data_IF_384732910241
#
_entry.id   IF_384732910241
#
_cell.length_a   1.000
_cell.length_b   1.000
_cell.length_c   1.000
_cell.angle_alpha   90.00
_cell.angle_beta   90.00
_cell.angle_gamma   90.00
#
_symmetry.space_group_name_H-M   'P 1'
#
loop_
_entity.id
_entity.type
_entity.pdbx_description
1 polymer ?
#
# COMPACT_ATOMS: atom_id res chain seq x y z
N UNK A 1 -49.43 3.85 23.98
CA UNK A 1 -48.71 3.26 22.41
C UNK A 1 -47.68 3.69 21.74
N UNK A 2 -47.40 5.15 21.73
CA UNK A 2 -46.11 5.84 20.78
C UNK A 2 -45.05 5.36 20.95
N UNK A 3 -44.23 5.39 22.35
CA UNK A 3 -43.00 5.21 22.56
C UNK A 3 -42.32 4.36 22.37
N UNK A 4 -43.32 3.48 21.50
CA UNK A 4 -42.54 2.30 21.35
C UNK A 4 -42.02 2.27 19.66
N UNK A 5 -42.85 2.62 19.21
CA UNK A 5 -42.91 3.46 17.81
C UNK A 5 -41.66 4.51 17.29
N UNK A 6 -41.39 5.14 18.63
CA UNK A 6 -40.07 6.15 18.32
C UNK A 6 -38.60 5.35 19.00
N UNK A 7 -38.68 4.04 19.85
CA UNK A 7 -37.87 3.29 20.09
C UNK A 7 -37.58 2.57 18.51
N UNK A 8 -38.52 2.20 18.41
CA UNK A 8 -38.27 0.95 16.95
C UNK A 8 -37.40 1.69 15.95
N UNK A 9 -37.94 2.69 15.75
CA UNK A 9 -37.91 4.50 14.67
C UNK A 9 -36.32 4.21 14.97
N UNK A 10 -35.68 4.72 16.02
CA UNK A 10 -34.48 4.70 16.53
C UNK A 10 -33.34 4.14 16.06
N UNK A 11 -33.89 2.71 16.63
CA UNK A 11 -33.25 1.25 15.90
C UNK A 11 -32.69 1.09 14.44
N UNK A 12 -33.63 1.74 13.56
CA UNK A 12 -33.73 1.44 12.58
C UNK A 12 -32.93 1.99 11.88
N UNK A 13 -32.87 3.66 12.35
CA UNK A 13 -31.63 4.68 11.62
C UNK A 13 -30.33 4.77 12.52
N UNK A 14 -29.87 3.59 13.39
CA UNK A 14 -28.77 3.47 13.92
C UNK A 14 -27.84 2.12 12.97
N UNK A 15 -28.73 1.90 11.41
CA UNK A 15 -28.30 0.89 10.54
C UNK A 15 -27.29 2.20 9.72
N UNK A 16 -27.07 3.23 9.96
CA UNK A 16 -26.33 3.87 8.04
C UNK A 16 -24.82 3.41 8.94
N UNK A 17 -25.10 2.02 8.01
CA UNK A 17 -23.90 1.69 7.58
C UNK A 17 -22.47 2.21 7.08
N UNK A 18 -21.05 2.13 8.16
CA UNK A 18 -19.82 3.06 7.56
C UNK A 18 -19.88 2.17 6.18
N UNK A 19 -20.18 2.86 5.20
CA UNK A 19 -19.58 2.72 3.67
C UNK A 19 -17.66 3.06 3.60
N UNK A 20 -16.86 1.89 3.84
CA UNK A 20 -15.66 2.13 4.21
C UNK A 20 -15.07 1.93 2.49
N UNK A 21 -15.09 2.91 1.76
CA UNK A 21 -14.48 2.52 0.36
C UNK A 21 -13.04 2.50 0.45
N UNK A 22 -12.58 1.04 -0.03
CA UNK A 22 -11.33 1.17 -0.19
C UNK A 22 -10.99 0.75 -1.93
N UNK A 23 -9.89 1.52 -2.07
CA UNK A 23 -9.34 1.56 -3.78
C UNK A 23 -8.44 0.39 -3.74
N UNK A 24 -8.43 -0.21 -4.42
CA UNK A 24 -7.44 -1.51 -4.97
C UNK A 24 -7.03 -0.96 -6.69
N UNK A 25 -5.68 -1.20 -6.79
CA UNK A 25 -5.05 -1.10 -7.99
C UNK A 25 -3.90 -1.76 -7.98
N UNK A 26 -3.73 -2.27 -9.57
CA UNK A 26 -2.65 -3.46 -10.03
C UNK A 26 -1.28 -2.93 -10.09
N UNK A 27 0.00 -3.48 -9.69
CA UNK A 27 0.90 -2.84 -10.22
C UNK A 27 1.21 -3.40 -11.71
N UNK A 28 1.58 -2.15 -11.86
CA UNK A 28 2.21 -2.22 -13.38
C UNK A 28 3.43 -3.28 -13.57
N UNK A 29 3.69 -3.96 -14.83
CA UNK A 29 4.19 -4.41 -15.53
C UNK A 29 6.07 -4.12 -15.19
N UNK A 30 6.68 -4.98 -14.00
CA UNK A 30 8.04 -4.75 -14.29
C UNK A 30 8.92 -5.00 -15.37
N UNK A 31 10.05 -3.79 -15.61
CA UNK A 31 11.12 -4.42 -16.45
C UNK A 31 12.10 -4.94 -15.93
N UNK A 32 12.59 -4.63 -14.70
CA UNK A 32 13.63 -5.36 -13.34
C UNK A 32 12.91 -6.86 -12.69
N UNK A 33 12.03 -7.01 -12.83
CA UNK A 33 11.61 -8.47 -12.22
C UNK A 33 9.84 -9.10 -13.40
N UNK A 34 10.21 -9.30 -13.95
CA UNK A 34 8.70 -9.26 -15.06
C UNK A 34 7.61 -10.12 -14.77
N UNK A 35 8.12 -11.18 -13.86
CA UNK A 35 7.41 -12.69 -13.35
C UNK A 35 6.42 -11.86 -12.17
N UNK A 36 7.28 -10.36 -11.68
CA UNK A 36 6.29 -10.20 -10.03
C UNK A 36 5.00 -9.50 -10.83
N UNK A 37 3.62 -9.87 -9.57
CA UNK A 37 2.72 -9.65 -10.19
C UNK A 37 1.63 -9.39 -9.13
N UNK A 38 1.08 -7.93 -8.40
CA UNK A 38 0.07 -7.86 -7.10
C UNK A 38 -0.37 -6.72 -7.17
N UNK A 39 -0.91 -6.52 -5.95
CA UNK A 39 -2.20 -5.05 -5.99
C UNK A 39 -1.73 -4.51 -4.54
N UNK A 40 -1.84 -3.26 -4.98
CA UNK A 40 -2.22 -2.45 -3.65
C UNK A 40 -3.47 -2.07 -2.74
N UNK A 41 -3.93 -2.16 -1.78
CA UNK A 41 -5.00 -2.06 -1.18
C UNK A 41 -4.89 -0.38 -0.76
N UNK A 42 -5.76 0.57 -0.49
CA UNK A 42 -5.70 1.24 0.26
C UNK A 42 -7.14 1.83 0.88
N UNK A 43 -6.87 1.88 1.50
CA UNK A 43 -8.43 2.17 2.43
C UNK A 43 -7.92 3.69 3.70
N UNK A 44 -8.98 4.59 3.55
CA UNK A 44 -9.22 5.47 4.56
C UNK A 44 -9.76 5.09 5.65
N UNK A 45 -8.92 5.43 6.91
CA UNK A 45 -9.98 4.83 8.49
C UNK A 45 -10.62 6.41 8.82
N UNK A 46 -11.10 6.11 10.19
CA UNK A 46 -12.07 7.09 10.46
C UNK A 46 -11.55 8.61 11.04
N UNK A 47 -9.56 8.14 11.37
CA UNK A 47 -9.17 8.98 12.29
C UNK A 47 -7.91 9.90 10.95
N UNK A 48 -8.62 9.96 9.40
CA UNK A 48 -8.21 10.30 7.98
C UNK A 48 -6.77 9.81 7.80
N UNK A 49 -6.15 8.86 8.24
CA UNK A 49 -5.18 8.13 8.31
C UNK A 49 -5.13 6.95 6.99
N UNK A 50 -4.77 6.33 6.12
CA UNK A 50 -4.35 5.97 5.09
C UNK A 50 -3.99 4.53 5.25
N UNK A 51 -4.70 3.13 5.65
CA UNK A 51 -3.71 1.78 5.70
C UNK A 51 -3.17 1.78 4.17
N UNK A 52 -2.50 0.94 3.83
CA UNK A 52 -1.97 0.60 2.44
C UNK A 52 -1.44 -0.94 2.75
N UNK A 53 -2.13 -1.51 2.22
CA UNK A 53 -1.77 -3.38 1.98
C UNK A 53 -1.04 -3.56 0.48
N UNK A 54 0.10 -3.88 0.50
CA UNK A 54 0.36 -4.75 -0.59
C UNK A 54 0.42 -6.44 -0.35
N UNK A 55 0.03 -7.00 -1.55
CA UNK A 55 0.33 -8.41 -1.77
C UNK A 55 0.35 -8.65 -3.59
N UNK A 56 1.94 -9.02 -3.22
CA UNK A 56 2.74 -9.30 -4.21
C UNK A 56 3.20 -10.79 -4.32
N UNK A 57 3.29 -11.15 -5.79
CA UNK A 57 3.19 -12.45 -6.02
C UNK A 57 4.57 -12.66 -7.28
N UNK A 58 5.53 -13.55 -7.20
CA UNK A 58 6.99 -13.95 -7.96
C UNK A 58 7.46 -12.65 -7.77
N UNK A 59 7.71 -12.07 -6.58
CA UNK A 59 9.15 -11.14 -6.46
C UNK A 59 9.68 -12.00 -6.25
N UNK A 60 11.25 -11.61 -7.20
CA UNK A 60 12.77 -12.58 -6.84
C UNK A 60 13.28 -11.61 -5.31
N UNK A 61 13.94 -12.42 -4.76
CA UNK A 61 14.64 -11.81 -3.86
C UNK A 61 15.80 -10.76 -4.50
N UNK A 62 15.89 -9.63 -3.35
CA UNK A 62 16.74 -8.46 -3.65
C UNK A 62 18.32 -8.77 -4.18
N UNK A 63 18.45 -9.61 -3.61
CA UNK A 63 20.26 -10.53 -3.79
C UNK A 63 20.44 -11.08 -4.92
N UNK A 64 18.93 -11.39 -5.97
CA UNK A 64 19.43 -12.45 -7.07
C UNK A 64 18.79 -11.34 -8.47
N UNK A 65 18.89 -9.82 -8.02
CA UNK A 65 18.81 -8.81 -8.71
C UNK A 65 20.21 -8.47 -9.51
N UNK A 66 19.94 -7.60 -10.66
CA UNK A 66 21.27 -7.76 -11.03
C UNK A 66 21.42 -5.83 -11.77
N UNK A 67 22.13 -5.34 -10.88
CA UNK A 67 22.97 -5.49 -10.06
C UNK A 67 22.06 -5.89 -8.84
N UNK A 68 22.80 -6.66 -7.59
CA UNK A 68 22.35 -7.27 -6.77
C UNK A 68 22.16 -5.89 -5.64
N UNK A 69 20.90 -6.20 -4.36
CA UNK A 69 20.28 -5.32 -3.49
C UNK A 69 20.32 -6.35 -2.62
N UNK A 70 19.69 -5.28 -1.30
CA UNK A 70 19.68 -5.63 -0.07
C UNK A 70 18.28 -5.75 0.36
N UNK A 71 17.18 -4.40 0.05
CA UNK A 71 16.15 -4.91 0.30
C UNK A 71 15.52 -4.21 -0.47
N UNK A 72 14.12 -4.95 -0.13
CA UNK A 72 12.82 -3.72 -1.10
C UNK A 72 12.21 -2.75 -0.22
N UNK A 73 12.17 -1.48 -0.34
CA UNK A 73 11.21 -0.40 0.58
C UNK A 73 10.18 0.09 -0.67
N UNK A 74 9.11 0.01 0.29
CA UNK A 74 8.10 0.83 -0.20
C UNK A 74 7.63 2.07 0.06
N UNK A 75 7.64 2.46 -0.82
CA UNK A 75 7.36 4.03 -1.22
C UNK A 75 5.90 4.72 -1.41
N UNK A 76 5.61 5.76 -0.66
CA UNK A 76 4.33 6.60 -0.98
C UNK A 76 5.05 7.92 -1.65
N UNK A 77 4.26 8.25 -2.71
CA UNK A 77 4.27 9.77 -3.14
C UNK A 77 2.50 10.20 -3.35
N UNK A 78 3.02 11.49 -2.81
CA UNK A 78 1.87 12.55 -2.31
C UNK A 78 1.97 13.52 -3.19
N UNK A 79 0.62 14.59 -2.97
CA UNK A 79 1.14 16.32 -3.50
C UNK A 79 1.55 16.55 -1.76
N UNK A 80 0.93 16.04 -0.84
CA UNK A 80 1.41 16.87 0.29
C UNK A 80 3.13 16.85 0.35
N UNK A 81 3.61 16.01 0.05
CA UNK A 81 5.27 15.94 0.11
C UNK A 81 5.74 15.82 -1.21
N UNK A 82 7.00 16.76 -1.52
CA UNK A 82 7.74 16.95 -2.18
C UNK A 82 8.17 15.40 -2.82
N UNK A 83 8.85 15.00 -1.55
CA UNK A 83 9.71 13.63 -1.59
C UNK A 83 9.04 12.60 -1.37
N UNK A 84 9.04 11.18 -2.18
CA UNK A 84 7.88 10.09 -1.57
C UNK A 84 8.69 9.86 -0.11
N UNK A 85 7.53 9.57 0.68
CA UNK A 85 8.16 9.14 1.61
C UNK A 85 8.37 7.33 2.14
N UNK A 86 9.40 7.03 2.31
CA UNK A 86 9.81 5.99 3.03
C UNK A 86 8.53 5.38 3.86
N UNK A 87 7.89 4.35 3.76
CA UNK A 87 6.40 3.53 4.64
C UNK A 87 6.90 2.61 5.15
N UNK A 88 7.94 1.71 4.40
CA UNK A 88 8.78 0.75 4.90
C UNK A 88 9.02 -0.30 4.62
N UNK A 89 10.14 -1.54 5.02
CA UNK A 89 10.64 -2.36 4.31
C UNK A 89 9.62 -3.62 4.08
N UNK A 90 9.81 -4.25 2.82
CA UNK A 90 9.14 -5.48 2.79
C UNK A 90 10.37 -6.67 3.47
N UNK A 91 9.83 -7.30 4.53
CA UNK A 91 10.44 -8.57 5.24
C UNK A 91 10.00 -10.08 4.92
N UNK A 92 10.82 -10.71 4.71
CA UNK A 92 10.54 -12.01 4.22
C UNK A 92 9.83 -12.12 2.96
N UNK A 93 10.49 -12.67 2.20
CA UNK A 93 10.60 -13.14 0.49
C UNK A 93 9.92 -14.65 0.92
N UNK A 94 9.87 -15.59 1.38
CA UNK A 94 9.34 -16.72 1.25
C UNK A 94 8.74 -17.28 0.39
N UNK A 95 8.77 -18.41 -0.71
CA UNK A 95 8.19 -18.76 -1.62
C UNK A 95 7.85 -17.77 -2.44
N UNK A 96 8.93 -16.43 -3.12
CA UNK A 96 8.18 -15.33 -4.07
C UNK A 96 6.82 -14.69 -3.75
N UNK A 97 6.30 -15.13 -2.47
CA UNK A 97 4.91 -13.86 -2.04
C UNK A 97 5.37 -13.06 -0.70
N UNK A 98 4.46 -12.28 -0.73
CA UNK A 98 4.68 -11.40 0.46
C UNK A 98 3.69 -10.53 0.55
N UNK A 99 3.46 -10.15 1.49
CA UNK A 99 2.10 -8.80 2.07
C UNK A 99 3.45 -8.32 2.56
N UNK A 100 3.04 -6.96 2.59
CA UNK A 100 3.13 -5.70 3.50
C UNK A 100 2.28 -4.28 3.57
N UNK A 101 2.03 -4.26 4.96
CA UNK A 101 1.33 -3.49 5.47
C UNK A 101 1.85 -2.11 6.37
N UNK A 102 1.24 -1.24 6.12
CA UNK A 102 1.69 0.19 6.37
C UNK A 102 0.81 1.08 6.93
N UNK A 103 0.70 1.97 7.42
CA UNK A 103 -0.36 3.34 7.85
C UNK A 103 0.36 5.18 7.25
N UNK A 104 -0.21 5.55 6.71
CA UNK A 104 0.44 6.93 6.34
C UNK A 104 -1.02 8.19 6.61
N UNK A 105 -0.64 9.51 7.45
CA UNK A 105 -1.55 10.40 7.27
C UNK A 105 -1.46 11.09 5.88
N UNK A 106 -0.72 10.89 5.05
CA UNK A 106 -0.23 11.67 3.45
C UNK A 106 -0.81 10.52 2.32
N UNK A 107 -1.98 11.36 2.13
CA UNK A 107 -2.71 10.63 0.74
C UNK A 107 -2.04 9.79 -0.01
N UNK A 108 -1.95 8.76 -0.82
CA UNK A 108 -0.89 7.84 -1.58
C UNK A 108 -1.74 8.45 -3.08
N UNK A 109 -0.82 9.02 -3.64
CA UNK A 109 -1.40 9.58 -5.40
C UNK A 109 -0.33 8.30 -5.99
N UNK A 110 0.34 7.97 -5.86
CA UNK A 110 1.57 6.49 -6.11
C UNK A 110 1.95 6.06 -4.57
N UNK A 111 1.81 4.53 -5.28
CA UNK A 111 2.76 3.47 -4.27
C UNK A 111 3.41 2.82 -5.52
N UNK A 112 5.09 2.86 -4.81
CA UNK A 112 6.06 2.06 -5.64
C UNK A 112 7.42 1.46 -4.87
N UNK A 113 7.69 0.04 -5.45
CA UNK A 113 8.60 -0.45 -4.35
C UNK A 113 9.88 -0.28 -5.17
N UNK A 114 11.12 0.02 -4.37
CA UNK A 114 12.84 -0.21 -4.94
C UNK A 114 13.57 -1.29 -4.25
N UNK A 115 14.46 -1.98 -4.99
CA UNK A 115 15.24 -2.23 -4.41
C UNK A 115 16.90 -1.21 -4.11
N UNK A 116 17.00 -1.29 -2.95
CA UNK A 116 17.85 -0.64 -2.34
C UNK A 116 19.14 -1.55 -1.20
N UNK A 117 20.16 -0.45 -1.53
CA UNK A 117 21.55 -1.30 -0.35
C UNK A 117 21.09 -0.80 1.18
N UNK A 118 20.51 0.19 1.52
CA UNK A 118 20.14 0.68 3.23
C UNK A 118 18.72 1.53 3.10
N UNK A 119 17.68 0.51 3.93
CA UNK A 119 16.56 1.03 4.55
C UNK A 119 16.34 1.90 5.00
N UNK A 120 17.27 2.78 5.37
CA UNK A 120 17.19 4.58 6.11
C UNK A 120 17.60 5.22 4.90
N UNK A 121 17.87 5.24 3.72
CA UNK A 121 17.52 5.89 2.64
C UNK A 121 16.42 6.62 2.61
N UNK A 122 16.90 8.38 2.75
CA UNK A 122 16.02 9.31 2.48
C UNK A 122 15.31 9.42 1.08
N UNK A 123 16.01 8.94 0.18
CA UNK A 123 15.19 9.09 -1.39
C UNK A 123 15.55 7.92 -2.29
N UNK A 124 14.48 7.53 -2.72
CA UNK A 124 14.15 6.34 -3.13
C UNK A 124 15.66 5.96 -4.64
N UNK A 125 16.17 4.79 -4.60
CA UNK A 125 17.14 4.81 -5.84
C UNK A 125 16.41 4.63 -7.10
N UNK A 126 16.85 4.76 -8.30
CA UNK A 126 16.40 4.54 -10.12
C UNK A 126 15.96 3.17 -9.68
N UNK A 127 15.98 1.85 -8.82
CA UNK A 127 15.96 0.77 -9.52
C UNK A 127 14.43 0.42 -9.09
N UNK A 128 13.41 1.00 -9.38
CA UNK A 128 11.66 0.89 -9.09
C UNK A 128 11.65 -0.39 -9.60
N UNK A 129 11.12 -1.21 -8.99
CA UNK A 129 10.76 -2.99 -9.02
C UNK A 129 9.62 -3.41 -9.33
N UNK A 130 8.54 -2.38 -8.91
CA UNK A 130 6.89 -1.86 -9.01
C UNK A 130 6.54 -0.78 -8.60
N UNK A 131 5.26 -0.55 -9.68
CA UNK A 131 4.92 0.76 -8.88
C UNK A 131 3.16 0.73 -9.39
N UNK A 132 2.30 1.70 -9.08
CA UNK A 132 1.33 1.70 -9.53
C UNK A 132 1.08 2.54 -10.42
N UNK A 133 -0.32 2.66 -10.96
CA UNK A 133 -0.86 4.38 -11.98
C UNK A 133 -1.06 5.01 -10.54
N UNK A 134 -1.27 6.07 -11.33
CA UNK A 134 -1.95 7.00 -10.05
C UNK A 134 -3.26 6.41 -9.68
N UNK A 135 -3.51 6.96 -8.35
CA UNK A 135 -5.00 6.97 -7.71
C UNK A 135 -6.07 8.00 -7.84
#
# INVERSE_FOLDING_TARGET
MPRHFYLLAFLFVSLVTFISCSKKIQFENSNIVPAARGEVTVKKDNNNNYSIRLDISYLAEPERLQPPKKYYVVWLSSEQNQIPLNIGQIVGTSKLHVKFESVSSSKPKRIFVTAEDDVTTQYPSRYVVLETDKF
#
